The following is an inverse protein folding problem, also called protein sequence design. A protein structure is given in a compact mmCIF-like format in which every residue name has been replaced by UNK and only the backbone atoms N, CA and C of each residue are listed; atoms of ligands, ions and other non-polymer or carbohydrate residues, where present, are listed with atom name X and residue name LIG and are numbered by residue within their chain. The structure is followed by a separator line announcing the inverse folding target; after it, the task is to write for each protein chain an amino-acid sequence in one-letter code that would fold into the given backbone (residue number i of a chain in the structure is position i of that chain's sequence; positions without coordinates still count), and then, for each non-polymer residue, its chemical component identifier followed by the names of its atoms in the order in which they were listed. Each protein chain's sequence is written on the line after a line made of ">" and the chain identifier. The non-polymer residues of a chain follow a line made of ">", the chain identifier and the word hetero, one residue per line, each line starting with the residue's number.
data_IF_083209271284
#
_entry.id   IF_083209271284
#
_cell.length_a   1.000
_cell.length_b   1.000
_cell.length_c   1.000
_cell.angle_alpha   90.00
_cell.angle_beta   90.00
_cell.angle_gamma   90.00
#
_symmetry.space_group_name_H-M   'P 1'
#
loop_
_entity.id
_entity.type
_entity.pdbx_description
1 polymer ?
#
# COMPACT_ATOMS: atom_id res chain seq x y z
N UNK A 1 -22.83 1.21 -7.62
CA UNK A 1 -21.76 0.23 -6.65
C UNK A 1 -20.40 0.30 -6.40
N UNK A 2 -20.50 0.42 -5.08
CA UNK A 2 -19.05 0.81 -4.53
C UNK A 2 -18.49 -0.52 -4.15
N UNK A 3 -17.23 -0.31 -6.00
CA UNK A 3 -16.23 -1.76 -5.32
C UNK A 3 -16.20 -2.48 -4.41
N UNK A 4 -16.01 -2.99 -3.46
CA UNK A 4 -15.72 -3.50 -2.17
C UNK A 4 -14.18 -4.77 -2.13
N UNK A 5 -13.20 -4.02 -1.78
CA UNK A 5 -11.64 -4.59 -2.04
C UNK A 5 -11.44 -5.74 -0.99
N UNK A 6 -11.39 -6.57 -1.71
CA UNK A 6 -10.72 -7.98 -1.07
C UNK A 6 -9.01 -8.01 -0.71
N UNK A 7 -8.97 -8.23 0.23
CA UNK A 7 -7.50 -8.28 0.16
C UNK A 7 -6.46 -9.21 -0.98
N UNK A 8 -7.04 -10.51 -1.36
CA UNK A 8 -6.45 -10.80 -2.68
C UNK A 8 -6.33 -10.15 -3.42
N UNK A 9 -7.89 -8.83 -4.24
CA UNK A 9 -7.60 -8.20 -4.74
C UNK A 9 -6.53 -7.02 -5.06
N UNK A 10 -6.68 -6.73 -3.37
CA UNK A 10 -5.32 -5.23 -2.99
C UNK A 10 -3.98 -6.15 -3.29
N UNK A 11 -3.81 -7.56 -3.01
CA UNK A 11 -2.30 -8.04 -3.36
C UNK A 11 -2.10 -8.17 -4.96
N UNK A 12 -2.84 -8.55 -5.29
CA UNK A 12 -2.80 -8.53 -6.81
C UNK A 12 -2.19 -7.48 -7.49
N UNK A 13 -3.47 -6.25 -6.99
CA UNK A 13 -2.81 -4.90 -7.65
C UNK A 13 -1.68 -4.64 -7.25
N UNK A 14 -1.26 -4.54 -5.74
CA UNK A 14 -0.04 -4.22 -5.47
C UNK A 14 1.07 -4.92 -6.54
N UNK A 15 1.28 -6.37 -6.42
CA UNK A 15 2.13 -6.78 -7.25
C UNK A 15 2.33 -6.67 -8.61
N UNK A 16 1.17 -6.21 -9.18
CA UNK A 16 0.92 -5.78 -10.90
C UNK A 16 1.39 -4.22 -11.10
N UNK A 17 1.10 -3.18 -9.76
CA UNK A 17 1.43 -2.16 -9.79
C UNK A 17 2.93 -1.42 -9.08
N UNK A 18 3.61 -2.01 -8.43
CA UNK A 18 4.76 -2.13 -7.26
C UNK A 18 5.47 -3.51 -7.42
N UNK A 19 6.70 -2.94 -7.01
CA UNK A 19 7.84 -4.23 -6.40
C UNK A 19 7.68 -4.22 -5.08
N UNK A 20 6.81 -3.79 -4.77
CA UNK A 20 6.24 -4.09 -3.25
C UNK A 20 5.63 -4.98 -3.07
N UNK A 21 5.52 -5.62 -1.59
CA UNK A 21 4.45 -6.76 -1.46
C UNK A 21 3.56 -6.88 -0.24
N UNK A 22 2.46 -6.96 -0.09
CA UNK A 22 1.40 -7.03 1.12
C UNK A 22 2.22 -8.03 1.90
N UNK A 23 2.16 -7.63 3.23
CA UNK A 23 2.46 -8.72 4.56
C UNK A 23 0.96 -8.81 5.46
N UNK A 24 -0.10 -7.48 5.14
CA UNK A 24 -1.17 -8.31 5.52
C UNK A 24 -2.24 -9.38 4.67
N UNK A 25 -2.68 -10.14 6.15
CA UNK A 25 -3.48 -11.02 5.62
C UNK A 25 -5.06 -10.60 5.79
N UNK A 26 -5.33 -9.43 6.39
CA UNK A 26 -6.96 -9.09 6.74
C UNK A 26 -7.13 -7.65 6.12
N UNK A 27 -8.12 -7.17 5.35
CA UNK A 27 -8.47 -6.37 5.29
C UNK A 27 -10.01 -5.96 5.77
N UNK A 28 -10.27 -4.96 6.66
CA UNK A 28 -11.44 -4.47 7.52
C UNK A 28 -12.06 -3.50 6.71
N UNK A 29 -11.28 -2.54 6.11
CA UNK A 29 -12.00 -0.95 5.37
C UNK A 29 -10.82 -0.73 5.24
N UNK A 30 -11.21 1.27 4.54
CA UNK A 30 -10.34 1.74 3.58
C UNK A 30 -9.53 2.88 4.49
N UNK A 31 -9.93 2.66 6.00
CA UNK A 31 -9.39 3.12 6.79
C UNK A 31 -8.06 2.64 7.62
N UNK A 32 -7.98 1.24 6.99
CA UNK A 32 -7.27 0.15 7.41
C UNK A 32 -5.66 0.95 7.16
N UNK A 33 -4.77 0.54 7.91
CA UNK A 33 -3.42 0.41 7.44
C UNK A 33 -3.08 -1.05 7.07
N UNK A 34 -2.57 -0.76 5.81
CA UNK A 34 -1.95 -2.51 5.52
C UNK A 34 -0.74 -2.30 6.01
N UNK A 35 -0.02 -3.39 5.87
CA UNK A 35 1.28 -3.48 6.36
C UNK A 35 2.09 -3.72 4.79
N UNK A 36 3.18 -3.01 4.17
CA UNK A 36 3.66 -3.52 2.79
C UNK A 36 4.89 -3.50 3.30
N UNK A 37 5.88 -4.66 2.26
CA UNK A 37 7.14 -5.23 2.04
C UNK A 37 7.76 -4.37 0.46
N UNK A 38 8.89 -2.85 1.07
CA UNK A 38 9.33 -2.23 -0.77
C UNK A 38 10.47 -3.08 -1.02
N UNK A 39 10.55 -3.10 -2.36
CA UNK A 39 11.90 -3.67 -2.78
C UNK A 39 13.00 -3.17 -1.76
N UNK A 40 13.20 -2.81 -1.39
CA UNK A 40 14.20 -2.36 -0.39
C UNK A 40 14.19 -3.14 1.05
N UNK A 41 14.08 -3.76 1.21
CA UNK A 41 13.74 -4.84 2.45
C UNK A 41 12.98 -4.04 3.33
N UNK A 42 12.79 -2.32 3.52
CA UNK A 42 11.98 -1.84 4.41
C UNK A 42 10.86 -1.97 4.80
N UNK A 43 9.78 -2.32 5.61
CA UNK A 43 8.74 -2.76 5.72
C UNK A 43 7.81 -1.40 5.99
N UNK A 44 6.58 -0.64 5.55
CA UNK A 44 6.30 0.74 5.78
C UNK A 44 4.13 0.24 5.90
N UNK A 45 3.91 0.79 6.62
CA UNK A 45 2.13 1.09 6.99
C UNK A 45 1.48 2.12 6.12
N UNK A 46 0.74 1.46 4.94
CA UNK A 46 -0.10 2.67 4.30
C UNK A 46 -1.38 2.36 4.26
N UNK A 47 -2.59 3.08 3.83
CA UNK A 47 -3.77 2.79 3.83
C UNK A 47 -4.00 1.86 2.18
N UNK A 48 -5.18 1.09 1.92
CA UNK A 48 -5.10 0.68 0.47
C UNK A 48 -5.34 2.29 -0.58
N UNK A 49 -6.06 2.99 -0.26
CA UNK A 49 -6.42 4.38 -0.65
C UNK A 49 -5.47 5.38 -0.97
N UNK A 50 -4.52 5.80 -0.24
CA UNK A 50 -3.14 6.31 -0.26
C UNK A 50 -1.94 5.30 -1.58
N UNK A 51 -2.10 4.09 -1.38
CA UNK A 51 -1.33 3.05 -1.93
C UNK A 51 -1.73 3.62 -3.48
N UNK A 52 -3.00 3.31 -3.47
CA UNK A 52 -3.57 2.93 -4.90
C UNK A 52 -3.96 4.77 -5.87
N UNK A 53 -4.68 5.52 -4.99
CA UNK A 53 -5.50 7.19 -5.56
C UNK A 53 -4.42 8.13 -5.33
N UNK A 54 -2.84 7.68 -4.09
CA UNK A 54 -2.05 8.62 -3.74
C UNK A 54 -0.51 8.12 -4.44
N UNK A 55 -0.51 7.07 -5.28
CA UNK A 55 0.63 7.13 -6.05
C UNK A 55 1.49 6.33 -4.62
N UNK A 56 1.46 6.36 -3.64
CA UNK A 56 2.20 6.13 -2.56
C UNK A 56 2.80 4.44 -2.21
N UNK A 57 3.34 3.80 -3.27
CA UNK A 57 3.83 2.50 -3.45
C UNK A 57 4.75 2.21 -2.34
N UNK A 58 6.17 3.29 -2.75
CA UNK A 58 7.37 3.37 -1.71
C UNK A 58 7.33 3.24 -0.51
N UNK A 59 8.43 2.78 0.20
CA UNK A 59 8.40 3.26 1.57
C UNK A 59 9.08 4.57 1.85
N UNK A 60 8.76 5.29 3.12
CA UNK A 60 9.49 6.83 3.48
C UNK A 60 10.91 6.79 2.65
N UNK A 61 11.96 5.07 3.31
CA UNK A 61 13.10 5.52 2.42
C UNK A 61 13.18 5.41 0.94
N UNK A 62 12.71 5.45 0.22
CA UNK A 62 12.96 5.26 -1.26
C UNK A 62 11.78 6.39 -1.26
N UNK A 63 11.02 6.63 -0.81
CA UNK A 63 10.40 7.85 -1.39
C UNK A 63 9.79 8.77 -0.08
N UNK A 64 10.79 9.42 0.41
CA UNK A 64 10.44 10.58 1.76
C UNK A 64 8.83 11.48 1.53
N UNK A 65 8.41 11.42 2.68
CA UNK A 65 7.52 12.46 2.21
C UNK A 65 7.61 13.45 1.74
N UNK A 66 7.30 14.46 0.80
CA UNK A 66 7.62 15.95 0.72
C UNK A 66 7.41 16.57 1.93
N UNK A 67 8.43 17.47 2.45
CA UNK A 67 8.12 18.65 3.55
C UNK A 67 7.14 19.39 3.20
N UNK A 68 5.73 19.79 3.80
CA UNK A 68 5.19 20.80 3.41
C UNK A 68 5.98 22.26 3.61
N UNK A 69 6.58 22.84 2.35
CA UNK A 69 7.09 24.15 2.59
C UNK A 69 5.71 25.20 2.19
#
# INVERSE_FOLDING_TARGET
>A
MNKRWTISEIQKFVENNSESKLLTTEYHGFSQKLLFKCACGSNFEKTFTKFKNKHQRKCDVCQPPKESR
#
